data_IF_022266608090
#
_entry.id   IF_022266608090
#
_cell.length_a   1.000
_cell.length_b   1.000
_cell.length_c   1.000
_cell.angle_alpha   90.00
_cell.angle_beta   90.00
_cell.angle_gamma   90.00
#
_symmetry.space_group_name_H-M   'P 1'
#
loop_
_entity.id
_entity.type
_entity.pdbx_description
1 polymer ?
#
# COMPACT_ATOMS: atom_id res chain seq x y z
N UNK A 1 -1.40 16.31 31.50
CA UNK A 1 -1.79 17.11 30.36
C UNK A 1 -3.24 17.19 30.19
N UNK A 2 -3.58 18.39 29.32
CA UNK A 2 -5.13 18.36 29.44
C UNK A 2 -5.93 17.39 28.32
N UNK A 3 -7.05 16.73 29.44
CA UNK A 3 -7.73 15.90 28.05
C UNK A 3 -8.23 16.82 27.11
N UNK A 4 -8.19 16.45 25.99
CA UNK A 4 -8.98 17.25 24.87
C UNK A 4 -9.98 15.33 24.22
N UNK A 5 -11.06 16.23 24.39
CA UNK A 5 -12.47 15.38 23.43
C UNK A 5 -12.18 15.35 21.91
N UNK A 6 -12.60 14.03 21.87
CA UNK A 6 -12.84 13.97 19.76
C UNK A 6 -13.41 15.22 19.35
N UNK A 7 -14.39 15.61 19.86
CA UNK A 7 -14.71 16.91 18.99
C UNK A 7 -14.08 18.06 18.83
N UNK A 8 -12.97 18.45 20.15
CA UNK A 8 -12.14 19.17 20.43
C UNK A 8 -11.05 19.50 19.30
N UNK A 9 -10.55 18.01 19.36
CA UNK A 9 -9.84 17.81 18.10
C UNK A 9 -10.15 17.90 17.15
N UNK A 10 -11.14 17.57 16.50
CA UNK A 10 -12.35 18.07 15.19
C UNK A 10 -12.25 19.45 14.60
N UNK A 11 -12.45 20.06 15.81
CA UNK A 11 -12.54 21.69 15.26
C UNK A 11 -10.93 22.36 15.30
N UNK A 12 -10.24 21.53 16.17
CA UNK A 12 -8.57 21.76 15.32
C UNK A 12 -8.27 21.87 13.74
N UNK A 13 -9.06 21.76 13.23
CA UNK A 13 -8.59 21.42 11.71
C UNK A 13 -8.21 22.15 10.36
N UNK A 14 -7.29 23.42 11.20
CA UNK A 14 -6.60 24.31 10.95
C UNK A 14 -7.21 25.36 9.64
N UNK A 15 -8.86 25.62 9.48
CA UNK A 15 -9.67 26.26 8.78
C UNK A 15 -10.04 27.19 9.33
N UNK A 16 -10.33 28.36 8.58
CA UNK A 16 -10.76 29.89 9.02
C UNK A 16 -9.89 30.27 10.34
N UNK A 17 -8.46 29.86 10.45
CA UNK A 17 -7.43 30.57 11.35
C UNK A 17 -7.22 29.70 12.92
N UNK A 18 -8.67 28.47 12.68
CA UNK A 18 -8.57 27.48 13.55
C UNK A 18 -7.08 27.31 13.72
N UNK A 19 -6.81 26.20 15.01
CA UNK A 19 -5.52 25.80 15.56
C UNK A 19 -5.79 24.63 14.49
N UNK A 20 -4.33 24.28 14.06
CA UNK A 20 -4.15 22.51 13.34
C UNK A 20 -3.28 21.74 14.79
N UNK A 21 -4.06 20.62 14.99
CA UNK A 21 -4.31 19.58 16.07
C UNK A 21 -4.43 18.51 15.10
N UNK A 22 -3.24 17.68 15.64
CA UNK A 22 -3.50 16.14 15.07
C UNK A 22 -3.03 15.49 16.96
N UNK A 23 -3.69 13.98 16.63
CA UNK A 23 -3.36 12.86 17.83
C UNK A 23 -2.39 11.78 17.08
N UNK A 24 -1.25 11.55 17.96
CA UNK A 24 -0.38 10.47 17.96
C UNK A 24 -0.34 10.23 19.16
N UNK A 25 -0.77 8.26 18.90
CA UNK A 25 0.03 7.89 20.16
C UNK A 25 -1.60 8.32 21.73
N UNK A 26 -2.54 8.89 21.10
CA UNK A 26 -3.26 9.82 21.96
C UNK A 26 -2.77 10.96 22.41
N UNK A 27 -1.17 11.27 22.20
CA UNK A 27 -1.19 12.85 22.46
C UNK A 27 -1.61 13.52 21.38
N UNK A 28 -1.65 14.75 21.80
CA UNK A 28 -2.14 16.08 20.74
C UNK A 28 -1.21 17.04 21.03
N UNK A 29 -0.67 17.15 19.33
CA UNK A 29 0.17 18.20 18.98
C UNK A 29 -0.53 19.74 18.15
N UNK A 30 0.05 20.39 18.65
CA UNK A 30 -0.11 21.74 17.61
C UNK A 30 0.74 22.06 16.96
N UNK A 31 0.42 21.92 15.98
CA UNK A 31 0.82 22.46 14.29
C UNK A 31 0.61 23.37 13.84
N UNK A 32 0.32 23.97 14.63
CA UNK A 32 -0.44 25.83 13.78
C UNK A 32 1.16 26.54 13.57
N UNK A 33 2.15 26.39 13.91
CA UNK A 33 2.95 26.89 13.26
C UNK A 33 4.52 26.48 12.40
N UNK A 34 3.82 24.76 12.03
CA UNK A 34 3.77 24.22 10.92
C UNK A 34 3.60 24.89 9.35
N UNK A 35 4.86 25.28 8.54
CA UNK A 35 4.39 25.97 7.15
C UNK A 35 4.27 24.10 6.26
N UNK A 36 3.87 22.95 6.77
CA UNK A 36 3.84 21.77 6.09
C UNK A 36 2.31 21.04 6.44
N UNK A 37 2.09 22.52 7.74
CA UNK A 37 0.27 21.93 7.92
C UNK A 37 -0.41 23.27 7.76
N UNK A 38 -0.12 24.37 6.51
CA UNK A 38 -0.61 25.80 6.38
C UNK A 38 -2.14 25.34 5.78
N UNK A 39 -3.20 25.43 6.41
CA UNK A 39 -4.45 25.43 6.22
C UNK A 39 -5.33 24.17 6.69
N UNK A 40 -4.72 23.65 7.57
CA UNK A 40 -4.68 22.34 8.25
C UNK A 40 -4.85 21.15 6.99
N UNK A 41 -3.65 21.14 6.00
CA UNK A 41 -3.52 20.19 5.08
C UNK A 41 -1.91 19.80 5.37
N UNK A 42 -1.59 18.78 5.19
CA UNK A 42 -0.21 18.04 4.72
C UNK A 42 -0.10 17.41 3.73
N UNK A 43 0.47 17.59 3.00
CA UNK A 43 1.25 16.64 1.62
C UNK A 43 0.00 16.42 0.94
N UNK A 44 -0.79 17.38 0.81
CA UNK A 44 -2.69 16.63 0.43
C UNK A 44 -3.24 15.68 1.01
N UNK A 45 -2.91 14.86 1.73
CA UNK A 45 -3.43 13.56 2.26
C UNK A 45 -3.52 13.43 3.48
N UNK A 46 -3.19 14.30 4.38
CA UNK A 46 -3.81 14.36 5.83
C UNK A 46 -4.28 15.44 6.04
N UNK A 47 -5.20 15.45 7.36
CA UNK A 47 -5.63 16.50 7.71
C UNK A 47 -5.94 16.86 9.27
N UNK A 48 -5.57 18.02 9.72
CA UNK A 48 -5.86 18.01 11.49
C UNK A 48 -6.83 17.91 11.75
N UNK A 49 -7.00 17.63 12.70
CA UNK A 49 -8.28 17.17 13.70
C UNK A 49 -8.50 16.24 13.44
N UNK A 50 -7.71 14.90 13.64
CA UNK A 50 -7.70 13.62 13.69
C UNK A 50 -6.39 13.09 13.78
N UNK A 51 -6.96 11.69 14.54
CA UNK A 51 -5.86 10.80 14.82
C UNK A 51 -5.12 10.22 13.55
N UNK A 52 -3.86 10.50 13.68
CA UNK A 52 -2.97 9.94 12.48
C UNK A 52 -1.72 8.94 13.05
N UNK A 53 -2.14 8.28 14.12
CA UNK A 53 -1.32 6.92 14.43
C UNK A 53 -1.08 6.81 13.36
N UNK A 54 -1.96 5.51 12.36
CA UNK A 54 -1.62 5.10 11.72
C UNK A 54 -1.04 5.54 10.53
N UNK A 55 -1.24 6.94 10.19
CA UNK A 55 -0.73 7.44 8.92
C UNK A 55 0.39 7.98 9.32
N UNK A 56 0.69 8.16 10.41
CA UNK A 56 2.40 8.16 10.47
C UNK A 56 3.29 7.14 10.38
N UNK A 57 3.06 5.67 10.61
CA UNK A 57 3.42 4.53 10.50
C UNK A 57 4.01 4.40 8.97
N UNK A 58 3.10 5.23 7.96
CA UNK A 58 3.80 5.18 6.75
C UNK A 58 4.11 6.22 6.23
N UNK A 59 4.66 7.23 7.10
CA UNK A 59 5.14 8.59 7.20
C UNK A 59 6.81 8.23 6.22
N UNK A 60 7.09 8.91 5.73
CA UNK A 60 8.78 9.11 5.26
C UNK A 60 9.56 9.49 6.41
N UNK A 61 8.76 9.86 8.05
CA UNK A 61 9.37 10.40 9.03
C UNK A 61 8.93 9.29 10.18
N UNK A 62 9.73 9.44 11.19
CA UNK A 62 9.06 8.87 12.57
C UNK A 62 8.32 10.07 13.33
N UNK A 63 7.91 9.84 14.73
CA UNK A 63 7.01 10.80 15.53
C UNK A 63 8.04 11.67 15.69
N UNK A 64 9.61 11.90 16.23
CA UNK A 64 10.52 12.52 16.48
C UNK A 64 9.89 13.91 15.74
N UNK A 65 9.31 14.23 14.56
CA UNK A 65 9.23 15.43 13.71
C UNK A 65 8.13 15.82 14.80
N UNK A 66 7.29 15.32 15.31
CA UNK A 66 6.12 16.11 16.04
C UNK A 66 6.61 16.44 17.75
N UNK A 67 7.83 15.85 18.22
CA UNK A 67 8.65 16.88 19.51
C UNK A 67 9.00 18.10 19.16
N UNK A 68 9.23 18.80 18.02
CA UNK A 68 9.25 20.00 17.53
C UNK A 68 8.19 20.51 17.72
N UNK A 69 7.22 20.20 18.16
CA UNK A 69 5.98 21.17 18.46
C UNK A 69 4.98 20.94 19.56
N UNK A 70 4.24 21.78 20.22
CA UNK A 70 3.78 22.10 21.74
C UNK A 70 2.75 20.58 21.60
N UNK A 71 3.26 19.51 22.67
CA UNK A 71 2.09 18.61 23.05
C UNK A 71 0.92 19.65 23.96
N UNK A 72 -0.52 19.58 23.60
CA UNK A 72 -1.30 20.24 24.27
C UNK A 72 -2.03 19.33 25.17
N UNK A 73 -2.28 18.28 24.87
CA UNK A 73 -3.23 17.18 25.53
C UNK A 73 -3.27 16.20 25.23
N UNK A 74 -3.86 15.61 25.65
CA UNK A 74 -3.91 13.57 25.48
C UNK A 74 -5.71 13.64 25.21
N UNK A 75 -5.99 13.15 23.85
CA UNK A 75 -7.55 12.66 23.76
C UNK A 75 -7.69 11.68 25.08
N UNK A 76 -9.20 11.99 24.68
CA UNK A 76 -10.02 11.52 26.03
C UNK A 76 -10.73 9.72 25.31
N UNK A 77 -10.03 8.84 26.47
CA UNK A 77 -10.36 7.00 26.03
C UNK A 77 -11.66 7.08 25.50
N UNK A 78 -12.14 6.20 24.69
CA UNK A 78 -12.94 6.33 24.27
C UNK A 78 -13.14 5.51 25.32
N UNK A 79 -15.17 6.22 26.00
CA UNK A 79 -15.62 4.88 26.31
C UNK A 79 -16.38 3.67 25.92
N UNK A 80 -15.50 2.48 26.48
CA UNK A 80 -15.69 1.10 25.79
C UNK A 80 -15.92 0.76 24.78
N UNK A 81 -14.83 0.70 23.42
CA UNK A 81 -14.82 -0.45 22.73
C UNK A 81 -13.28 -0.80 22.73
N UNK A 82 -12.71 -1.48 23.67
CA UNK A 82 -11.76 -2.59 23.37
C UNK A 82 -11.83 -3.00 22.36
N UNK A 83 -11.63 -3.13 20.84
CA UNK A 83 -11.27 -4.11 19.70
C UNK A 83 -10.44 -4.60 21.03
N UNK A 84 -10.22 -6.38 20.34
CA UNK A 84 -10.04 -7.31 20.96
C UNK A 84 -8.44 -7.17 20.71
N UNK A 85 -7.97 -6.87 21.32
CA UNK A 85 -6.11 -6.37 21.09
C UNK A 85 -5.83 -7.90 21.22
N UNK A 86 -5.33 -7.81 19.47
CA UNK A 86 -4.59 -9.41 19.58
C UNK A 86 -3.74 -9.50 20.11
N UNK A 87 -2.97 -10.53 20.78
CA UNK A 87 -2.15 -10.75 21.24
C UNK A 87 -0.47 -10.05 20.02
N UNK A 88 0.23 -9.51 20.46
CA UNK A 88 1.25 -8.76 19.76
C UNK A 88 2.42 -10.03 19.40
N UNK A 89 2.47 -10.24 18.22
CA UNK A 89 3.32 -11.59 17.28
C UNK A 89 4.20 -11.59 17.92
N UNK A 90 5.24 -12.42 18.48
CA UNK A 90 6.46 -12.89 18.40
C UNK A 90 7.14 -12.89 17.39
N UNK A 91 9.01 -13.23 17.17
CA UNK A 91 9.96 -13.54 16.95
C UNK A 91 9.55 -13.01 15.23
N UNK A 92 9.44 -13.78 14.27
CA UNK A 92 9.69 -13.49 12.92
C UNK A 92 8.70 -12.76 12.57
N UNK A 93 7.66 -13.53 12.84
CA UNK A 93 6.22 -12.01 12.46
C UNK A 93 6.25 -10.45 13.03
N UNK A 94 6.40 -11.04 14.11
CA UNK A 94 7.27 -9.52 14.85
C UNK A 94 8.16 -8.38 13.85
N UNK A 95 9.18 -9.13 13.65
CA UNK A 95 10.46 -8.68 13.09
C UNK A 95 10.27 -8.38 11.68
N UNK A 96 9.30 -8.93 10.77
CA UNK A 96 8.53 -8.60 9.59
C UNK A 96 7.22 -7.24 9.64
N UNK A 97 6.65 -7.54 10.56
CA UNK A 97 6.00 -6.26 10.88
C UNK A 97 6.21 -4.53 11.28
N UNK A 98 7.02 -5.26 12.08
CA UNK A 98 8.17 -3.76 12.74
C UNK A 98 8.82 -3.21 11.79
N UNK A 99 8.74 -3.77 10.59
CA UNK A 99 9.75 -3.31 9.48
C UNK A 99 9.41 -3.30 8.56
N UNK A 100 7.32 -2.39 8.67
CA UNK A 100 6.77 -1.85 7.34
C UNK A 100 7.16 -2.22 6.18
N UNK A 101 7.05 -3.75 5.94
CA UNK A 101 8.02 -4.15 5.04
C UNK A 101 7.92 -2.94 3.96
N UNK A 102 9.17 -2.51 3.91
CA UNK A 102 9.28 -1.08 3.27
C UNK A 102 8.24 -1.07 1.62
N UNK A 103 7.79 -0.38 1.46
CA UNK A 103 6.65 -0.04 0.17
C UNK A 103 7.95 -0.62 -1.06
N UNK A 104 8.93 -0.61 -1.20
CA UNK A 104 9.76 -1.15 -2.59
C UNK A 104 9.49 -2.95 -2.23
N UNK A 105 9.73 -3.47 -0.97
CA UNK A 105 9.98 -4.73 -0.95
C UNK A 105 8.65 -5.53 -1.07
N UNK A 106 7.33 -4.84 -1.35
CA UNK A 106 5.84 -5.71 -1.34
C UNK A 106 5.27 -5.05 -2.82
N UNK A 107 5.62 -2.88 -3.35
CA UNK A 107 5.59 -3.03 -4.62
C UNK A 107 6.75 -3.23 -5.45
N UNK A 108 7.72 -3.51 -5.33
CA UNK A 108 8.96 -3.88 -5.99
C UNK A 108 8.54 -5.12 -7.08
N UNK A 109 8.32 -6.27 -7.10
CA UNK A 109 7.53 -7.18 -7.45
C UNK A 109 6.53 -6.85 -8.18
N UNK A 110 5.29 -6.66 -7.54
CA UNK A 110 4.13 -6.28 -8.14
C UNK A 110 4.15 -5.25 -9.33
N UNK A 111 4.83 -3.98 -8.80
CA UNK A 111 5.88 -3.25 -10.26
C UNK A 111 6.56 -3.95 -11.41
N UNK A 112 7.54 -5.00 -11.57
CA UNK A 112 7.72 -5.83 -12.27
C UNK A 112 6.45 -6.32 -13.51
N UNK A 113 5.37 -6.69 -13.03
CA UNK A 113 4.07 -7.14 -14.17
C UNK A 113 3.72 -5.84 -14.66
N UNK A 114 4.16 -4.54 -14.34
CA UNK A 114 3.99 -3.73 -15.48
C UNK A 114 5.13 -3.07 -16.28
N UNK A 115 6.36 -3.53 -15.47
CA UNK A 115 7.15 -3.33 -16.41
C UNK A 115 7.15 -4.84 -17.12
N UNK A 116 7.05 -6.09 -17.06
CA UNK A 116 6.85 -6.93 -18.28
C UNK A 116 6.01 -6.85 -19.54
N UNK A 117 4.75 -5.89 -19.04
CA UNK A 117 3.71 -5.35 -19.78
C UNK A 117 3.99 -4.38 -21.00
N UNK A 118 5.34 -3.69 -20.08
CA UNK A 118 6.09 -2.76 -21.15
C UNK A 118 7.38 -3.30 -22.36
N UNK A 119 7.86 -3.59 -21.50
CA UNK A 119 8.48 -4.47 -22.27
C UNK A 119 8.26 -5.63 -23.11
N UNK A 120 6.67 -6.15 -23.33
CA UNK A 120 6.00 -6.82 -24.21
C UNK A 120 5.31 -6.02 -24.86
N UNK A 121 5.04 -5.03 -24.97
CA UNK A 121 4.62 -3.84 -25.93
C UNK A 121 5.39 -3.41 -26.65
N UNK A 122 6.80 -3.03 -25.84
CA UNK A 122 7.95 -2.58 -26.93
C UNK A 122 8.60 -3.65 -27.83
N UNK A 123 8.56 -4.72 -27.45
CA UNK A 123 8.48 -6.03 -28.64
C UNK A 123 8.33 -6.19 -29.78
N UNK A 124 6.58 -5.80 -28.97
CA UNK A 124 5.52 -5.85 -30.30
C UNK A 124 5.87 -4.62 -31.61
N UNK A 125 6.19 -3.91 -30.92
CA UNK A 125 6.57 -2.61 -31.79
C UNK A 125 8.26 -2.45 -32.23
N UNK A 126 9.18 -3.22 -32.24
CA UNK A 126 10.71 -3.15 -32.46
C UNK A 126 10.74 -4.38 -33.04
N UNK A 127 10.21 -5.47 -32.83
CA UNK A 127 10.70 -6.78 -33.02
C UNK A 127 11.91 -7.02 -32.66
N UNK A 128 12.18 -6.42 -31.57
CA UNK A 128 13.44 -7.28 -30.83
C UNK A 128 13.29 -8.45 -29.83
N UNK A 129 13.77 -9.77 -29.50
CA UNK A 129 13.88 -10.72 -28.91
C UNK A 129 14.46 -10.40 -27.49
N UNK A 130 15.30 -9.35 -27.51
CA UNK A 130 15.63 -8.79 -25.70
C UNK A 130 14.71 -7.94 -24.98
N UNK A 131 13.48 -7.29 -25.75
CA UNK A 131 12.63 -7.20 -25.35
C UNK A 131 11.02 -8.60 -24.15
N UNK A 132 11.19 -9.47 -25.37
CA UNK A 132 10.44 -10.66 -25.09
C UNK A 132 11.55 -11.04 -23.42
N UNK A 133 12.34 -11.87 -24.21
CA UNK A 133 13.39 -11.94 -22.95
C UNK A 133 13.36 -10.97 -21.53
N UNK A 134 12.97 -9.38 -21.56
CA UNK A 134 12.89 -8.60 -20.27
C UNK A 134 11.71 -8.99 -19.72
N UNK A 135 10.42 -9.52 -20.74
CA UNK A 135 9.45 -9.83 -20.30
C UNK A 135 8.93 -10.24 -19.77
N UNK A 136 9.53 -12.19 -20.04
CA UNK A 136 9.52 -12.93 -19.22
C UNK A 136 10.60 -12.95 -17.97
N UNK A 137 11.57 -12.30 -18.31
CA UNK A 137 12.03 -12.07 -17.10
C UNK A 137 11.29 -11.02 -15.48
N UNK A 138 10.94 -10.12 -16.28
CA UNK A 138 10.32 -9.86 -14.93
C UNK A 138 9.00 -10.10 -14.70
N UNK A 139 7.88 -11.31 -15.00
CA UNK A 139 6.87 -11.35 -15.39
C UNK A 139 7.53 -12.58 -14.68
N UNK A 140 8.35 -13.69 -14.26
CA UNK A 140 8.73 -14.22 -13.53
C UNK A 140 9.38 -14.24 -12.07
N UNK A 141 9.61 -13.09 -11.99
CA UNK A 141 10.11 -12.61 -10.52
C UNK A 141 9.28 -11.96 -9.89
N UNK A 142 8.03 -11.37 -10.73
CA UNK A 142 6.61 -10.80 -10.09
C UNK A 142 5.73 -11.67 -9.94
N UNK A 143 5.56 -13.09 -10.66
CA UNK A 143 4.86 -14.12 -9.83
C UNK A 143 5.75 -15.19 -8.53
N UNK A 144 6.42 -15.12 -8.74
CA UNK A 144 7.58 -15.72 -7.45
C UNK A 144 7.07 -14.12 -6.11
N UNK A 145 7.49 -13.00 -6.42
CA UNK A 145 7.46 -12.51 -5.31
C UNK A 145 6.09 -12.07 -5.11
N UNK A 146 5.01 -12.35 -5.44
CA UNK A 146 3.32 -12.35 -5.14
C UNK A 146 2.75 -13.16 -4.48
N UNK A 147 3.28 -14.75 -4.45
CA UNK A 147 3.09 -15.18 -2.83
C UNK A 147 3.32 -14.40 -1.32
N UNK A 148 4.45 -13.85 -1.11
CA UNK A 148 4.98 -13.20 -0.04
C UNK A 148 4.68 -12.46 -0.03
N UNK A 149 4.31 -11.60 -0.95
CA UNK A 149 3.64 -9.96 -0.92
C UNK A 149 2.29 -9.94 0.00
N UNK A 150 1.79 -11.31 -0.34
CA UNK A 150 0.10 -11.87 -0.38
C UNK A 150 0.08 -11.75 0.90
N UNK A 151 1.30 -12.76 1.53
CA UNK A 151 0.81 -13.23 2.99
C UNK A 151 1.40 -12.03 3.85
N UNK A 152 2.20 -11.30 3.48
CA UNK A 152 2.72 -9.76 4.21
C UNK A 152 1.41 -9.07 4.58
N UNK A 153 0.75 -9.03 3.23
CA UNK A 153 -0.69 -8.03 3.65
C UNK A 153 -1.79 -8.46 4.04
N UNK A 154 -1.95 -9.82 4.34
CA UNK A 154 -2.83 -10.34 5.08
C UNK A 154 -2.39 -10.64 6.84
N UNK A 155 -1.22 -10.53 7.18
CA UNK A 155 -0.49 -11.05 8.09
C UNK A 155 -0.69 -9.32 9.11
N UNK A 156 -0.10 -7.77 7.61
CA UNK A 156 -0.67 -6.65 8.22
C UNK A 156 -1.91 -6.48 8.45
N UNK A 157 -2.77 -6.99 7.56
CA UNK A 157 -4.73 -6.29 8.01
C UNK A 157 -5.20 -7.54 9.34
N UNK A 158 -4.51 -8.64 9.57
CA UNK A 158 -4.80 -9.45 10.48
C UNK A 158 -3.96 -8.38 12.09
N UNK A 159 -2.97 -7.92 11.75
CA UNK A 159 -2.05 -7.41 13.11
C UNK A 159 -2.81 -5.94 13.38
N UNK A 160 -2.61 -5.40 12.16
CA UNK A 160 -2.60 -3.78 12.06
C UNK A 160 -3.66 -3.27 11.95
N UNK A 161 -4.70 -3.89 11.55
CA UNK A 161 -5.88 -3.15 11.17
C UNK A 161 -7.36 -4.24 11.60
N UNK A 162 -6.81 -4.94 12.82
CA UNK A 162 -7.82 -5.70 13.30
C UNK A 162 -8.17 -6.96 12.86
N UNK A 163 -8.13 -6.96 11.18
CA UNK A 163 -8.72 -8.43 10.68
C UNK A 163 -10.09 -7.96 10.70
N UNK A 164 -9.96 -6.90 10.73
CA UNK A 164 -12.01 -6.50 10.20
C UNK A 164 -11.88 -6.52 8.31
N UNK A 165 -12.74 -6.98 8.20
CA UNK A 165 -12.92 -6.83 6.35
C UNK A 165 -13.60 -5.77 5.97
N UNK A 166 -13.29 -4.72 5.36
CA UNK A 166 -13.37 -3.79 4.46
C UNK A 166 -13.53 -3.70 3.23
N UNK A 167 -14.60 -3.39 2.53
CA UNK A 167 -14.62 -3.19 1.03
C UNK A 167 -13.13 -2.97 -0.04
N UNK A 168 -12.43 -2.26 0.95
CA UNK A 168 -11.27 -2.28 0.60
C UNK A 168 -10.25 -3.31 0.77
N UNK A 169 -10.16 -3.97 1.85
CA UNK A 169 -9.46 -5.36 2.22
C UNK A 169 -9.76 -6.28 1.30
N UNK A 170 -11.11 -6.44 1.21
CA UNK A 170 -11.90 -7.66 0.34
C UNK A 170 -11.27 -7.35 -0.84
N UNK A 171 -11.63 -6.28 -1.55
CA UNK A 171 -10.82 -5.52 -3.17
C UNK A 171 -9.38 -6.45 -3.35
N UNK A 172 -8.87 -5.60 -2.25
CA UNK A 172 -7.23 -5.80 -2.66
C UNK A 172 -7.23 -7.19 -2.29
N UNK A 173 -7.50 -8.66 -1.43
CA UNK A 173 -7.51 -9.52 -2.01
C UNK A 173 -7.73 -10.25 -3.05
N UNK A 174 -9.02 -9.94 -3.35
CA UNK A 174 -9.29 -10.03 -5.02
C UNK A 174 -8.48 -10.27 -6.06
N UNK A 175 -7.75 -8.62 -5.77
CA UNK A 175 -6.86 -8.53 -6.72
C UNK A 175 -5.48 -8.96 -6.97
N UNK A 176 -5.64 -8.94 -5.60
CA UNK A 176 -3.50 -10.24 -5.59
C UNK A 176 -4.01 -11.44 -5.53
N UNK A 177 -5.28 -12.05 -5.28
CA UNK A 177 -5.17 -13.42 -5.78
C UNK A 177 -5.29 -13.59 -7.81
N UNK A 178 -5.93 -12.79 -7.95
CA UNK A 178 -6.27 -12.47 -9.51
C UNK A 178 -5.05 -12.03 -10.24
N UNK A 179 -4.09 -11.12 -9.67
CA UNK A 179 -2.81 -10.60 -10.05
C UNK A 179 -2.09 -12.31 -10.06
N UNK A 180 -1.69 -13.06 -9.36
CA UNK A 180 -1.32 -13.98 -9.07
C UNK A 180 -1.56 -14.95 -9.98
N UNK A 181 -3.09 -15.46 -9.98
CA UNK A 181 -3.55 -16.62 -11.24
C UNK A 181 -3.05 -15.66 -12.88
N UNK A 182 -3.22 -14.50 -13.32
CA UNK A 182 -2.76 -13.94 -13.79
C UNK A 182 -1.21 -13.95 -14.47
N UNK A 183 -0.52 -14.09 -13.49
CA UNK A 183 0.85 -14.61 -13.87
C UNK A 183 1.56 -15.97 -14.02
N UNK A 184 0.62 -16.84 -13.13
CA UNK A 184 0.98 -18.17 -13.51
C UNK A 184 0.37 -18.77 -14.92
N UNK A 185 -1.09 -18.13 -15.46
CA UNK A 185 -1.37 -18.69 -16.00
C UNK A 185 -0.34 -18.07 -17.50
N UNK A 186 -0.14 -16.87 -17.49
CA UNK A 186 1.10 -16.25 -18.60
C UNK A 186 1.95 -16.98 -18.23
N UNK A 187 2.88 -17.02 -17.31
CA UNK A 187 3.84 -18.21 -17.39
C UNK A 187 3.61 -19.64 -17.98
N UNK A 188 2.43 -20.47 -17.65
CA UNK A 188 1.98 -21.76 -18.10
C UNK A 188 1.87 -21.71 -19.91
N UNK A 189 1.25 -20.37 -20.37
CA UNK A 189 1.29 -20.26 -21.82
C UNK A 189 2.57 -20.27 -22.31
N UNK A 190 3.70 -19.25 -22.01
CA UNK A 190 4.54 -18.76 -22.22
C UNK A 190 5.74 -19.79 -22.40
N UNK A 191 6.17 -20.87 -20.96
CA UNK A 191 6.81 -21.78 -20.90
C UNK A 191 6.46 -23.34 -21.19
N UNK A 192 5.10 -23.61 -20.96
CA UNK A 192 4.69 -25.11 -21.30
C UNK A 192 4.27 -25.14 -22.51
N UNK A 193 3.48 -24.06 -23.11
CA UNK A 193 3.23 -23.86 -24.42
C UNK A 193 3.82 -23.24 -25.61
N UNK A 194 4.30 -22.26 -25.63
CA UNK A 194 5.05 -21.46 -26.92
C UNK A 194 6.50 -21.67 -26.16
N UNK A 195 7.21 -22.31 -25.39
CA UNK A 195 8.56 -22.31 -25.04
C UNK A 195 9.57 -20.77 -24.90
N UNK A 196 10.77 -21.34 -24.31
CA UNK A 196 11.21 -20.14 -23.51
C UNK A 196 11.73 -19.30 -25.12
N UNK A 197 11.89 -20.02 -26.28
CA UNK A 197 12.37 -18.71 -27.65
C UNK A 197 11.20 -19.49 -28.60
N UNK A 198 9.97 -19.57 -28.39
CA UNK A 198 8.83 -20.11 -29.20
C UNK A 198 8.43 -18.97 -30.23
N UNK A 199 7.57 -19.34 -30.81
CA UNK A 199 6.73 -17.86 -31.73
C UNK A 199 6.64 -16.69 -31.07
N UNK A 200 6.09 -15.81 -32.33
CA UNK A 200 5.75 -14.58 -31.52
C UNK A 200 4.33 -14.39 -32.24
N UNK A 201 3.64 -15.66 -33.07
CA UNK A 201 2.55 -15.12 -33.90
C UNK A 201 1.74 -16.46 -33.19
N UNK A 202 0.19 -16.23 -33.65
CA UNK A 202 -0.79 -17.63 -33.30
C UNK A 202 -1.29 -17.06 -32.13
N UNK A 203 -2.58 -17.91 -31.82
CA UNK A 203 -3.54 -17.98 -30.74
C UNK A 203 -3.07 -17.62 -29.21
N UNK A 204 -2.02 -18.56 -28.85
CA UNK A 204 -1.57 -19.04 -27.95
C UNK A 204 -0.30 -17.74 -27.15
N UNK A 205 0.35 -16.84 -28.52
CA UNK A 205 0.84 -16.07 -28.59
C UNK A 205 0.37 -14.73 -27.79
N UNK A 206 -0.92 -14.32 -28.53
CA UNK A 206 -2.12 -13.32 -28.00
C UNK A 206 -2.52 -13.48 -26.89
N UNK A 207 -2.66 -14.60 -26.43
CA UNK A 207 -2.85 -14.88 -25.07
C UNK A 207 -2.38 -14.64 -24.09
N UNK A 208 -0.74 -14.80 -24.47
CA UNK A 208 -0.09 -14.51 -23.27
C UNK A 208 0.19 -12.85 -23.40
N UNK A 209 0.25 -12.63 -24.79
CA UNK A 209 -0.14 -10.79 -24.51
C UNK A 209 -0.66 -10.48 -23.77
N UNK A 210 -2.14 -11.11 -24.07
CA UNK A 210 -3.71 -10.39 -23.28
C UNK A 210 -3.48 -10.81 -21.55
N UNK A 211 -2.60 -11.34 -21.56
CA UNK A 211 -2.86 -11.96 -19.94
C UNK A 211 -1.77 -11.15 -19.23
N UNK A 212 -0.25 -11.14 -19.94
CA UNK A 212 0.55 -10.08 -19.46
C UNK A 212 -0.08 -8.40 -19.48
N UNK A 213 -0.76 -8.06 -20.18
CA UNK A 213 -1.12 -6.58 -20.62
C UNK A 213 -2.44 -6.45 -19.44
N UNK A 214 -3.00 -7.88 -19.12
CA UNK A 214 -4.38 -7.56 -18.23
C UNK A 214 -3.55 -6.95 -16.45
N UNK A 215 -2.45 -7.55 -16.71
CA UNK A 215 -1.24 -6.76 -15.09
C UNK A 215 -1.96 -5.48 -14.98
N UNK A 216 -1.73 -4.74 -16.04
CA UNK A 216 -1.34 -2.81 -15.94
C UNK A 216 -2.98 -2.47 -15.24
N UNK A 217 -4.31 -2.97 -16.01
CA UNK A 217 -4.83 -2.34 -14.50
C UNK A 217 -5.17 -3.03 -13.51
N UNK A 218 -4.84 -4.54 -13.19
CA UNK A 218 -5.21 -5.02 -11.77
C UNK A 218 -4.11 -4.01 -10.25
N UNK A 219 -2.28 -4.10 -11.17
CA UNK A 219 -1.63 -3.57 -10.36
C UNK A 219 -2.05 -2.12 -10.46
N UNK A 220 -2.35 -1.47 -10.82
CA UNK A 220 -3.03 0.13 -10.71
C UNK A 220 -4.10 -0.02 -10.04
N UNK A 221 -5.37 -0.90 -9.61
CA UNK A 221 -6.17 -1.15 -8.89
C UNK A 221 -5.89 -1.16 -7.44
N UNK A 222 -4.59 -2.39 -7.58
CA UNK A 222 -3.78 -2.64 -6.04
C UNK A 222 -3.02 -1.57 -5.13
N UNK A 223 -2.25 -0.51 -6.39
CA UNK A 223 -1.80 0.57 -6.22
C UNK A 223 -2.72 1.77 -5.21
N UNK A 224 -3.70 1.99 -6.09
CA UNK A 224 -4.83 2.52 -5.81
C UNK A 224 -5.53 2.62 -4.60
N UNK A 225 -5.99 1.19 -4.07
CA UNK A 225 -6.04 0.64 -2.92
C UNK A 225 -5.54 0.71 -1.88
N UNK A 226 -4.10 0.40 -2.06
CA UNK A 226 -2.86 1.04 -0.97
C UNK A 226 -2.79 2.40 -0.88
N UNK A 227 -2.60 3.32 -1.64
CA UNK A 227 -2.95 4.75 -1.55
C UNK A 227 -4.42 4.61 -0.48
N UNK A 228 -5.20 4.51 -0.70
CA UNK A 228 -6.48 4.60 0.37
C UNK A 228 -6.10 4.40 1.69
N UNK A 229 -5.76 2.86 2.10
CA UNK A 229 -5.50 2.43 3.30
C UNK A 229 -4.22 3.31 4.01
N UNK A 230 -3.32 3.61 3.21
CA UNK A 230 -2.38 4.44 3.57
C UNK A 230 -2.76 6.42 3.76
N UNK A 231 -3.08 6.94 2.98
CA UNK A 231 -3.47 8.00 2.88
C UNK A 231 -4.98 8.34 3.20
N UNK A 232 -5.91 7.68 3.88
CA UNK A 232 -7.71 8.13 4.07
C UNK A 232 -8.21 9.78 4.10
N UNK A 233 -8.67 9.81 3.16
CA UNK A 233 -9.01 11.10 3.03
C UNK A 233 -10.20 11.35 3.55
#
# INVERSE_FOLDING_TARGET
MAEIDPGQLEQGDGREGRRVLVSVGRKVYDLSKSALWAGGEHMHSHRAGRDLSLALQAAPHGPEVLERFPAVGEVAAPAEASPAVLPRPTGLVAAVLARHPHPVAVHFPIALGIVAAAFLAASLVLDRRVFESAALLNLVVAALGAPPAIAAGLLSWRFNYGGIWTPIFFRKAVLSCLLLCLSVAALAVRLGVIGWHGTTSGPWWWSYVALVLAHVPVVMGLGYLGGKITFPR
#
